data_IF_370079738811
#
_entry.id   IF_370079738811
#
_cell.length_a   1.000
_cell.length_b   1.000
_cell.length_c   1.000
_cell.angle_alpha   90.00
_cell.angle_beta   90.00
_cell.angle_gamma   90.00
#
_symmetry.space_group_name_H-M   'P 1'
#
loop_
_entity.id
_entity.type
_entity.pdbx_description
1 polymer ?
#
# COMPACT_ATOMS: atom_id res chain seq x y z
N UNK A 1 45.48 -15.84 -4.48
CA UNK A 1 45.12 -17.08 -2.98
C UNK A 1 45.21 -16.30 -2.12
N UNK A 2 44.66 -14.98 -1.28
CA UNK A 2 43.05 -15.67 -0.86
C UNK A 2 42.66 -14.64 -0.92
N UNK A 3 40.95 -14.38 -1.95
CA UNK A 3 39.48 -14.37 -1.06
C UNK A 3 39.02 -13.07 -0.50
N UNK A 4 38.59 -11.94 -0.73
CA UNK A 4 38.00 -10.83 -0.04
C UNK A 4 36.43 -11.22 -1.07
N UNK A 5 35.78 -12.15 -0.04
CA UNK A 5 34.47 -12.25 -0.52
C UNK A 5 33.68 -12.16 0.53
N UNK A 6 32.23 -11.67 0.46
CA UNK A 6 31.82 -10.28 0.83
C UNK A 6 30.85 -10.44 1.72
N UNK A 7 29.41 -9.84 1.88
CA UNK A 7 28.75 -9.74 3.13
C UNK A 7 29.38 -9.64 4.89
N UNK A 8 28.66 -8.17 4.51
CA UNK A 8 28.04 -7.91 5.93
C UNK A 8 27.55 -6.40 5.81
N UNK A 9 26.82 -5.97 5.13
CA UNK A 9 26.25 -4.62 5.09
C UNK A 9 25.13 -4.64 5.04
N UNK A 10 24.50 -6.10 5.08
CA UNK A 10 23.06 -5.81 5.22
C UNK A 10 22.36 -6.32 6.40
N UNK A 11 22.41 -4.90 7.42
CA UNK A 11 21.55 -5.08 8.73
C UNK A 11 21.54 -3.42 9.05
N UNK A 12 20.18 -3.41 8.65
CA UNK A 12 19.72 -1.95 8.92
C UNK A 12 18.25 -1.62 8.25
N UNK A 13 18.01 -2.85 6.83
CA UNK A 13 17.13 -1.74 6.25
C UNK A 13 15.67 -2.34 6.33
N UNK A 14 15.19 -2.62 7.47
CA UNK A 14 13.76 -3.22 8.07
C UNK A 14 13.18 -2.40 8.63
N UNK A 15 13.64 -0.86 9.07
CA UNK A 15 13.09 0.17 9.65
C UNK A 15 12.29 1.42 9.06
N UNK A 16 13.04 0.88 8.04
CA UNK A 16 13.04 2.64 6.97
C UNK A 16 12.50 2.71 6.19
N UNK A 17 11.59 2.99 5.23
CA UNK A 17 10.95 3.08 4.06
C UNK A 17 11.76 4.45 3.42
N UNK A 18 12.49 4.14 2.27
CA UNK A 18 13.04 5.18 1.54
C UNK A 18 12.69 6.25 1.36
N UNK A 19 12.61 7.35 0.86
CA UNK A 19 11.77 7.83 0.37
C UNK A 19 11.70 8.10 -1.19
N UNK A 20 12.18 7.21 -2.13
CA UNK A 20 12.26 7.12 -3.16
C UNK A 20 10.97 5.70 -3.83
N UNK A 21 11.62 5.18 -2.65
CA UNK A 21 10.87 4.03 -2.70
C UNK A 21 9.00 4.03 -1.71
N UNK A 22 9.43 5.20 -1.11
CA UNK A 22 7.62 5.87 -0.55
C UNK A 22 6.87 6.12 -2.02
N UNK A 23 7.37 7.32 -2.89
CA UNK A 23 7.37 7.96 -3.84
C UNK A 23 6.96 6.61 -5.04
N UNK A 24 7.85 5.51 -5.13
CA UNK A 24 7.60 4.59 -6.34
C UNK A 24 6.32 4.23 -5.60
N UNK A 25 5.91 3.44 -4.45
CA UNK A 25 5.22 2.90 -3.83
C UNK A 25 3.56 4.00 -4.13
N UNK A 26 3.61 5.04 -3.96
CA UNK A 26 2.52 5.76 -4.09
C UNK A 26 2.26 6.07 -5.62
N UNK A 27 2.99 6.13 -6.23
CA UNK A 27 2.90 5.89 -7.86
C UNK A 27 1.90 4.72 -8.55
N UNK A 28 2.24 3.72 -7.82
CA UNK A 28 1.26 2.32 -8.09
C UNK A 28 -0.08 2.67 -7.32
N UNK A 29 -0.23 3.41 -6.56
CA UNK A 29 -1.78 3.68 -5.76
C UNK A 29 -2.55 4.34 -7.02
N UNK A 30 -4.03 3.80 -7.44
CA UNK A 30 -4.81 4.65 -8.03
C UNK A 30 -6.59 5.24 -7.17
N UNK A 31 -6.00 4.53 -5.77
CA UNK A 31 -7.26 4.92 -4.87
C UNK A 31 -8.28 3.97 -5.18
N UNK A 32 -8.67 3.12 -6.07
CA UNK A 32 -9.67 2.34 -6.28
C UNK A 32 -9.19 0.83 -6.11
N UNK A 33 -7.61 0.61 -5.91
CA UNK A 33 -7.44 -0.92 -5.83
C UNK A 33 -7.64 -1.61 -4.83
N UNK A 34 -7.48 -2.89 -4.83
CA UNK A 34 -7.40 -3.34 -3.26
C UNK A 34 -5.72 -4.29 -3.37
N UNK A 35 -4.93 -4.10 -2.64
CA UNK A 35 -4.30 -5.05 -2.69
C UNK A 35 -4.04 -6.20 -1.98
N UNK A 36 -3.47 -7.58 -2.25
CA UNK A 36 -3.37 -8.71 -1.60
C UNK A 36 -2.16 -8.34 -0.80
N UNK A 37 -2.26 -8.67 0.42
CA UNK A 37 -0.91 -8.82 1.31
C UNK A 37 0.31 -9.43 1.07
N UNK A 38 0.46 -10.56 0.08
CA UNK A 38 1.39 -10.81 -0.68
C UNK A 38 1.88 -9.68 -1.60
N UNK A 39 1.20 -9.41 -2.23
CA UNK A 39 1.49 -8.38 -3.51
C UNK A 39 2.02 -6.96 -2.28
N UNK A 40 1.44 -6.50 -1.47
CA UNK A 40 2.21 -5.38 -0.63
C UNK A 40 3.92 -5.77 0.07
N UNK A 41 4.40 -7.27 0.60
CA UNK A 41 5.35 -7.89 0.77
C UNK A 41 6.05 -7.63 -0.26
N UNK A 42 5.77 -7.76 -1.21
CA UNK A 42 6.35 -8.03 -3.03
C UNK A 42 7.19 -6.67 -3.06
N UNK A 43 6.01 -5.92 -3.29
CA UNK A 43 6.65 -4.37 -3.15
C UNK A 43 7.48 -4.00 -2.00
N UNK A 44 7.18 -4.29 -0.79
CA UNK A 44 8.31 -3.90 0.13
C UNK A 44 7.50 -2.86 1.07
N UNK A 45 5.85 -2.93 1.02
CA UNK A 45 5.39 -2.24 1.99
C UNK A 45 6.06 -2.63 3.64
N UNK A 46 6.43 -2.07 4.47
CA UNK A 46 7.16 -2.82 5.86
C UNK A 46 5.65 -3.25 6.20
N UNK A 47 6.10 -4.61 7.00
CA UNK A 47 5.30 -5.48 7.47
C UNK A 47 4.22 -4.43 8.69
N UNK A 48 4.61 -3.37 9.58
CA UNK A 48 3.72 -3.37 10.18
C UNK A 48 3.32 -2.63 9.60
N UNK A 49 2.75 -1.86 8.60
CA UNK A 49 1.48 -1.37 7.82
C UNK A 49 0.84 -2.38 7.02
N UNK A 50 1.51 -3.47 6.98
CA UNK A 50 0.43 -4.61 6.10
C UNK A 50 0.13 -4.89 7.24
N UNK A 51 0.08 -5.36 8.43
CA UNK A 51 -0.73 -5.33 9.75
C UNK A 51 -1.63 -4.73 10.18
N UNK A 52 -1.00 -3.40 10.40
CA UNK A 52 -2.31 -2.58 10.64
C UNK A 52 -3.43 -2.27 9.32
N UNK A 53 -3.10 -1.73 8.12
CA UNK A 53 -3.72 -1.56 7.06
C UNK A 53 -4.35 -2.85 6.86
N UNK A 54 -4.56 -3.98 6.83
CA UNK A 54 -5.18 -5.39 6.28
C UNK A 54 -6.48 -5.24 7.06
N UNK A 55 -7.67 -5.38 6.25
CA UNK A 55 -8.88 -5.84 7.09
C UNK A 55 -9.35 -6.95 5.62
N UNK A 56 -10.66 -7.03 6.35
CA UNK A 56 -11.13 -8.45 6.02
C UNK A 56 -12.79 -7.60 5.04
N UNK A 57 -12.50 -7.73 3.80
CA UNK A 57 -13.32 -6.82 3.11
C UNK A 57 -14.40 -7.75 2.32
N UNK A 58 -15.79 -7.81 3.31
CA UNK A 58 -17.10 -8.54 2.26
C UNK A 58 -17.32 -8.13 1.10
N UNK A 59 -17.43 -8.74 0.04
CA UNK A 59 -17.50 -8.46 -1.27
C UNK A 59 -19.23 -8.57 -0.80
N UNK A 60 -19.57 -7.34 -0.79
CA UNK A 60 -21.22 -6.53 -0.51
C UNK A 60 -21.90 -7.32 -1.93
N UNK A 61 -22.95 -8.22 -1.93
CA UNK A 61 -23.52 -8.62 -3.39
C UNK A 61 -24.45 -7.99 -3.29
N UNK A 62 -24.72 -7.18 -4.31
CA UNK A 62 -25.31 -6.31 -4.68
C UNK A 62 -25.12 -6.87 -6.50
N UNK A 63 -24.44 -7.71 -6.81
CA UNK A 63 -24.51 -8.01 -8.60
C UNK A 63 -24.01 -9.61 -8.79
N UNK A 64 -25.05 -10.65 -8.59
CA UNK A 64 -24.65 -12.27 -8.54
C UNK A 64 -24.05 -12.48 -9.15
N UNK A 65 -22.69 -11.52 -9.77
CA UNK A 65 -21.75 -12.10 -10.81
C UNK A 65 -20.69 -12.26 -10.68
N UNK A 66 -19.88 -12.62 -9.38
CA UNK A 66 -18.31 -12.94 -9.12
C UNK A 66 -17.97 -13.37 -7.97
N UNK A 67 -18.75 -14.48 -7.69
CA UNK A 67 -17.90 -15.55 -7.05
C UNK A 67 -16.53 -15.66 -7.26
N UNK A 68 -15.79 -15.16 -6.47
CA UNK A 68 -13.97 -15.73 -6.07
C UNK A 68 -14.12 -17.25 -6.06
N UNK A 69 -13.39 -18.00 -6.45
CA UNK A 69 -12.87 -19.15 -5.68
C UNK A 69 -12.00 -19.37 -5.45
N UNK A 70 -11.88 -19.82 -4.18
CA UNK A 70 -10.24 -20.30 -3.62
C UNK A 70 -10.67 -21.47 -2.81
N UNK A 71 -10.03 -22.61 -3.26
CA UNK A 71 -9.66 -24.13 -2.37
C UNK A 71 -11.03 -24.56 -2.41
N UNK A 72 -11.98 -24.65 -2.59
CA UNK A 72 -13.75 -25.22 -3.07
C UNK A 72 -14.27 -25.20 -2.02
N UNK A 73 -13.72 -23.93 -1.54
CA UNK A 73 -14.86 -22.91 -0.34
C UNK A 73 -15.27 -21.58 -0.76
N UNK A 74 -16.29 -21.36 -0.87
CA UNK A 74 -16.76 -20.18 -1.17
C UNK A 74 -16.71 -19.59 -0.06
N UNK A 75 -15.60 -18.01 -0.37
CA UNK A 75 -15.39 -17.54 0.78
C UNK A 75 -15.84 -15.80 -0.15
N UNK A 76 -16.75 -14.92 0.36
CA UNK A 76 -16.54 -13.88 -0.07
C UNK A 76 -16.10 -12.91 0.45
N UNK A 77 -15.03 -13.17 1.46
CA UNK A 77 -14.14 -12.33 2.35
C UNK A 77 -12.80 -12.20 1.70
N UNK A 78 -12.77 -10.70 0.70
CA UNK A 78 -10.47 -10.44 0.38
C UNK A 78 -10.08 -10.05 1.39
N UNK A 79 -9.19 -10.56 1.69
CA UNK A 79 -8.55 -10.36 2.74
C UNK A 79 -6.82 -9.45 2.01
N UNK A 80 -7.00 -8.36 2.66
CA UNK A 80 -5.92 -6.96 1.53
C UNK A 80 -5.97 -6.10 2.01
N UNK A 81 -5.36 -4.88 1.25
CA UNK A 81 -5.22 -3.67 1.80
C UNK A 81 -5.29 -2.62 0.90
N UNK A 82 -6.26 -1.50 1.18
CA UNK A 82 -6.78 -0.53 0.31
C UNK A 82 -5.66 0.29 -0.13
N UNK A 83 -5.33 0.17 -1.81
CA UNK A 83 -4.19 1.48 -1.93
C UNK A 83 -4.61 2.96 -1.57
N UNK A 84 -5.62 3.24 -1.27
CA UNK A 84 -5.87 4.46 -0.92
C UNK A 84 -5.47 4.62 0.58
N UNK A 85 -5.48 3.66 1.14
CA UNK A 85 -5.02 3.82 2.83
C UNK A 85 -3.82 3.70 2.86
N UNK A 86 -3.20 3.10 2.24
CA UNK A 86 -1.33 2.68 1.98
C UNK A 86 -1.16 4.10 1.49
N UNK A 87 -1.43 5.08 0.29
CA UNK A 87 -1.68 6.15 0.27
C UNK A 87 -1.47 6.94 1.20
N UNK A 88 -2.48 7.33 2.14
CA UNK A 88 -2.71 7.95 2.79
C UNK A 88 -1.14 7.72 4.31
N UNK A 89 -0.99 6.36 4.61
CA UNK A 89 0.11 6.03 5.19
C UNK A 89 1.34 6.78 4.48
N UNK A 90 1.46 6.49 3.19
CA UNK A 90 2.57 7.21 2.43
C UNK A 90 3.00 8.81 2.72
N UNK A 91 1.66 9.37 2.47
CA UNK A 91 1.61 10.73 2.48
C UNK A 91 1.67 11.19 3.67
N UNK A 92 1.54 10.73 4.67
CA UNK A 92 1.91 11.21 6.14
C UNK A 92 3.35 10.71 6.32
N UNK A 93 4.06 9.76 5.99
CA UNK A 93 5.24 9.20 6.56
C UNK A 93 6.18 10.36 5.76
N UNK A 94 6.14 10.79 4.16
CA UNK A 94 6.08 11.77 3.37
C UNK A 94 6.36 13.50 4.24
N UNK A 95 5.63 13.24 5.10
CA UNK A 95 5.41 14.87 6.07
C UNK A 95 3.88 15.33 5.55
N UNK A 96 3.54 15.11 4.45
CA UNK A 96 2.08 15.65 4.20
C UNK A 96 1.08 16.00 4.81
N UNK A 97 0.24 16.83 4.97
CA UNK A 97 -1.12 17.32 4.87
C UNK A 97 -2.27 16.63 5.18
N UNK A 98 -2.05 14.95 5.14
CA UNK A 98 -3.27 14.42 4.13
C UNK A 98 -4.64 14.48 4.76
N UNK A 99 -4.79 14.71 6.03
CA UNK A 99 -6.00 15.13 6.56
C UNK A 99 -6.70 16.57 5.84
N UNK A 100 -5.94 17.39 5.78
CA UNK A 100 -6.26 18.36 4.86
C UNK A 100 -6.51 18.18 3.36
N UNK A 101 -5.56 17.38 2.74
CA UNK A 101 -6.23 16.97 1.68
C UNK A 101 -7.64 16.27 1.19
N UNK A 102 -7.76 15.20 2.33
CA UNK A 102 -8.84 14.38 2.35
C UNK A 102 -10.42 15.72 2.13
N UNK A 103 -9.78 16.31 3.23
CA UNK A 103 -11.06 17.41 3.54
C UNK A 103 -11.39 18.17 2.01
N UNK A 104 -10.57 18.09 0.89
CA UNK A 104 -10.84 19.25 -0.11
C UNK A 104 -11.36 17.98 -1.54
N UNK A 105 -11.43 17.21 -1.34
CA UNK A 105 -11.49 15.99 -2.36
C UNK A 105 -12.90 14.91 -2.42
N UNK A 106 -13.09 15.02 -3.40
CA UNK A 106 -14.67 14.11 -3.24
C UNK A 106 -15.12 12.32 -3.77
N UNK A 107 -13.32 11.90 -3.99
CA UNK A 107 -13.45 10.59 -4.23
C UNK A 107 -11.93 10.32 -4.02
N UNK A 108 -11.59 8.96 -3.56
CA UNK A 108 -10.17 7.94 -3.56
C UNK A 108 -9.43 8.31 -4.54
N UNK A 109 -9.60 8.25 -5.70
CA UNK A 109 -8.55 8.56 -6.72
C UNK A 109 -7.99 9.90 -6.65
N UNK A 110 -9.36 11.16 -6.34
CA UNK A 110 -8.48 12.43 -6.35
C UNK A 110 -7.88 12.54 -4.95
N UNK A 111 -8.23 11.89 -4.07
CA UNK A 111 -7.37 12.22 -2.71
C UNK A 111 -5.61 11.52 -2.91
N UNK A 112 -5.38 10.28 -3.77
CA UNK A 112 -4.45 9.55 -3.80
C UNK A 112 -4.03 10.51 -5.03
N UNK A 113 -4.39 10.80 -5.68
CA UNK A 113 -3.32 12.28 -6.92
C UNK A 113 -3.08 13.26 -6.07
N UNK A 114 -3.97 14.03 -5.13
CA UNK A 114 -3.31 14.89 -4.43
C UNK A 114 -2.33 15.09 -3.49
N UNK A 115 -1.72 13.92 -2.74
CA UNK A 115 -1.05 12.93 -1.93
C UNK A 115 0.35 13.10 -3.21
N UNK A 116 0.35 12.47 -4.49
CA UNK A 116 1.17 12.57 -5.15
C UNK A 116 1.62 13.56 -5.50
N UNK A 117 0.93 14.51 -6.50
CA UNK A 117 0.96 16.07 -6.55
C UNK A 117 1.65 16.86 -5.75
N UNK A 118 1.70 17.01 -4.02
CA UNK A 118 2.04 17.37 -3.38
C UNK A 118 3.45 16.35 -2.20
N UNK A 119 3.62 15.43 -2.81
CA UNK A 119 4.67 14.63 -2.77
C UNK A 119 5.88 14.79 -3.63
N UNK A 120 5.70 15.24 -4.79
CA UNK A 120 6.08 16.06 -6.10
C UNK A 120 6.73 17.94 -5.88
N UNK A 121 5.63 17.99 -5.56
CA UNK A 121 6.61 19.54 -4.97
C UNK A 121 7.19 20.29 -3.82
N UNK A 122 7.48 18.90 -3.05
CA UNK A 122 8.38 19.40 -2.05
C UNK A 122 9.82 18.29 -1.95
#
# INVERSE_FOLDING_TARGET
MWLNNPDNEETGDFMYLDRLKALTLLTECTGDDLWSVEYCRHKGVPEHWIEELNDCFESGFNSDSQTIYVEERVTNQYHGIRDVDLATRLGEYLGLDVASLQGRVVSRRQLVRAILEAAEED
#
